data_IF_438987744473
#
_entry.id   IF_438987744473
#
_cell.length_a   1.000
_cell.length_b   1.000
_cell.length_c   1.000
_cell.angle_alpha   90.00
_cell.angle_beta   90.00
_cell.angle_gamma   90.00
#
_symmetry.space_group_name_H-M   'P 1'
#
loop_
_entity.id
_entity.type
_entity.pdbx_description
1 polymer ?
#
# COMPACT_ATOMS: atom_id res chain seq x y z
N UNK A 1 47.26 7.07 32.95
CA UNK A 1 46.37 7.51 32.19
C UNK A 1 44.64 7.10 32.12
N UNK A 2 43.88 8.18 32.67
CA UNK A 2 42.18 7.88 33.10
C UNK A 2 41.67 8.59 31.89
N UNK A 3 41.27 7.01 30.93
CA UNK A 3 40.52 7.07 30.20
C UNK A 3 39.20 7.30 30.35
N UNK A 4 38.48 8.79 30.79
CA UNK A 4 36.93 8.72 30.68
C UNK A 4 36.08 8.72 29.75
N UNK A 5 35.32 7.36 28.72
CA UNK A 5 34.36 6.98 28.06
C UNK A 5 33.30 8.11 27.96
N UNK A 6 33.62 9.36 26.99
CA UNK A 6 32.14 10.27 27.11
C UNK A 6 31.20 9.21 26.21
N UNK A 7 30.24 9.13 26.89
CA UNK A 7 28.90 8.33 25.99
C UNK A 7 28.43 9.75 25.30
N UNK A 8 28.41 9.88 24.26
CA UNK A 8 27.73 10.44 23.56
C UNK A 8 26.58 9.97 23.32
N UNK A 9 25.37 10.56 24.24
CA UNK A 9 24.01 9.91 23.63
C UNK A 9 23.91 11.23 22.60
N UNK A 10 23.45 10.33 21.23
CA UNK A 10 22.84 10.88 20.41
C UNK A 10 21.55 11.78 20.48
N UNK A 11 21.26 12.87 20.98
CA UNK A 11 19.96 13.57 21.19
C UNK A 11 18.86 13.31 19.89
N UNK A 12 17.93 12.49 19.04
CA UNK A 12 17.15 12.46 18.53
C UNK A 12 16.69 13.95 18.69
N UNK A 13 17.07 14.73 17.72
CA UNK A 13 16.29 16.39 18.09
C UNK A 13 14.66 15.66 16.74
N UNK A 14 13.13 16.33 17.47
CA UNK A 14 12.22 16.30 16.67
C UNK A 14 12.55 17.39 15.80
N UNK A 15 12.31 17.22 14.44
CA UNK A 15 11.28 18.45 13.64
C UNK A 15 10.29 18.42 13.22
N UNK A 16 9.92 19.49 12.59
CA UNK A 16 8.80 19.07 12.11
C UNK A 16 8.82 19.56 10.40
N UNK A 17 8.28 18.70 9.50
CA UNK A 17 8.86 18.43 8.27
C UNK A 17 7.69 18.56 7.37
N UNK A 18 6.29 18.69 7.91
CA UNK A 18 4.74 18.96 7.12
C UNK A 18 4.10 19.50 8.40
N UNK A 19 3.34 20.39 7.81
CA UNK A 19 2.15 20.98 8.82
C UNK A 19 0.58 20.56 8.05
N UNK A 20 -0.30 20.12 8.50
CA UNK A 20 -1.62 19.73 7.82
C UNK A 20 -2.58 20.08 8.94
N UNK A 21 -3.22 21.27 8.13
CA UNK A 21 -3.95 22.37 9.47
C UNK A 21 -3.17 21.75 11.16
N UNK A 22 -3.95 21.88 11.66
CA UNK A 22 -3.08 21.85 13.17
C UNK A 22 -2.36 20.52 13.75
N UNK A 23 -2.27 19.32 12.38
CA UNK A 23 -1.78 18.49 12.54
C UNK A 23 -0.16 18.59 12.13
N UNK A 24 1.17 17.99 13.26
CA UNK A 24 2.60 18.41 12.49
C UNK A 24 2.80 16.63 12.47
N UNK A 25 3.47 16.92 11.34
CA UNK A 25 4.57 15.71 10.72
C UNK A 25 6.22 15.94 10.57
N UNK A 26 6.38 15.27 11.74
CA UNK A 26 8.05 15.20 12.03
C UNK A 26 8.72 14.08 11.87
N UNK A 27 10.45 14.09 11.34
CA UNK A 27 11.48 13.17 11.02
C UNK A 27 11.12 12.03 11.38
N UNK A 28 11.04 11.83 12.68
CA UNK A 28 10.87 10.66 13.53
C UNK A 28 9.11 10.23 12.91
N UNK A 29 8.28 10.56 12.53
CA UNK A 29 7.22 9.79 12.10
C UNK A 29 7.31 9.15 10.45
N UNK A 30 8.40 10.00 9.73
CA UNK A 30 8.80 9.77 8.89
C UNK A 30 9.78 8.29 8.10
N UNK A 31 10.42 8.22 9.53
CA UNK A 31 11.20 7.18 9.79
C UNK A 31 10.65 6.19 9.75
N UNK A 32 9.64 6.34 10.94
CA UNK A 32 8.36 5.16 11.68
C UNK A 32 7.50 4.73 10.13
N UNK A 33 7.60 5.67 9.18
CA UNK A 33 6.35 5.26 7.80
C UNK A 33 7.75 4.63 6.83
N UNK A 34 8.74 5.26 7.09
CA UNK A 34 9.61 4.10 5.97
C UNK A 34 9.72 3.05 6.71
N UNK A 35 10.14 2.63 7.85
CA UNK A 35 10.14 0.95 8.53
C UNK A 35 8.48 0.20 8.27
N UNK A 36 7.50 1.03 8.14
CA UNK A 36 5.88 0.45 7.84
C UNK A 36 5.92 -0.06 6.51
N UNK A 37 6.59 1.06 5.46
CA UNK A 37 6.74 0.76 4.36
C UNK A 37 7.51 -0.50 3.48
N UNK A 38 8.85 -0.56 4.22
CA UNK A 38 9.62 -1.74 4.23
C UNK A 38 9.47 -3.01 4.42
N UNK A 39 8.49 -2.99 5.82
CA UNK A 39 7.87 -4.03 6.58
C UNK A 39 6.72 -4.36 5.13
N UNK A 40 5.60 -3.55 4.62
CA UNK A 40 4.97 -4.45 3.59
C UNK A 40 5.62 -4.72 2.75
N UNK A 41 6.36 -3.81 2.01
CA UNK A 41 7.14 -4.37 0.54
C UNK A 41 8.55 -3.90 1.00
N UNK A 42 9.22 -5.30 1.32
CA UNK A 42 10.96 -5.19 1.55
C UNK A 42 11.78 -5.37 -0.01
N UNK A 43 10.76 -4.99 -0.85
CA UNK A 43 12.00 -4.86 -2.15
C UNK A 43 12.25 -3.22 -2.93
N UNK A 44 11.64 -2.36 -1.45
CA UNK A 44 11.64 -1.08 -1.64
C UNK A 44 12.90 -0.59 -1.21
N UNK A 45 13.98 -1.50 -0.23
CA UNK A 45 15.23 -1.84 -0.17
C UNK A 45 16.22 -1.46 -1.73
N UNK A 46 15.83 -1.95 -2.90
CA UNK A 46 16.10 -2.06 -3.83
C UNK A 46 15.97 -0.48 -4.44
N UNK A 47 14.86 0.51 -3.95
CA UNK A 47 15.35 1.98 -4.22
C UNK A 47 16.61 2.80 -3.57
N UNK A 48 16.80 4.22 -3.64
CA UNK A 48 17.41 5.26 -3.58
C UNK A 48 16.82 5.67 -2.36
N UNK A 49 17.54 6.47 -0.95
CA UNK A 49 17.14 6.76 0.15
C UNK A 49 16.33 8.09 -0.43
N UNK A 50 16.49 8.91 -1.71
CA UNK A 50 15.37 9.92 -2.06
C UNK A 50 14.19 9.68 -2.40
N UNK A 51 13.92 8.03 -2.98
CA UNK A 51 12.83 7.38 -3.50
C UNK A 51 12.01 7.05 -2.37
N UNK A 52 12.86 6.70 -1.76
CA UNK A 52 12.24 6.07 -0.13
C UNK A 52 11.50 7.04 0.47
N UNK A 53 12.51 8.37 0.67
CA UNK A 53 11.77 9.33 1.35
C UNK A 53 10.95 10.05 1.01
N UNK A 54 10.50 10.11 -0.44
CA UNK A 54 9.80 10.83 -0.92
C UNK A 54 8.65 9.91 -0.63
N UNK A 55 8.43 8.55 -1.16
CA UNK A 55 7.44 7.91 -1.05
C UNK A 55 6.41 7.57 0.76
N UNK A 56 7.64 7.71 1.37
CA UNK A 56 7.18 7.67 2.49
C UNK A 56 6.72 8.93 3.32
N UNK A 57 6.99 9.72 2.63
CA UNK A 57 6.32 11.43 3.00
C UNK A 57 5.33 11.60 1.88
N UNK A 58 4.87 10.94 1.10
CA UNK A 58 3.78 10.79 0.83
C UNK A 58 2.57 10.26 0.89
N UNK A 59 3.29 8.67 1.79
CA UNK A 59 2.26 8.01 2.01
C UNK A 59 2.02 8.47 3.70
N UNK A 60 2.71 8.93 3.90
CA UNK A 60 2.20 9.17 5.71
C UNK A 60 1.58 10.56 5.67
N UNK A 61 1.21 11.54 4.53
CA UNK A 61 1.27 12.37 4.37
C UNK A 61 -0.44 12.07 3.79
N UNK A 62 -0.83 11.04 2.88
CA UNK A 62 -1.83 10.80 2.55
C UNK A 62 -2.95 10.04 3.45
N UNK A 63 -2.35 9.19 4.44
CA UNK A 63 -2.95 9.01 5.85
C UNK A 63 -3.23 10.01 6.80
N UNK A 64 -2.49 10.82 7.01
CA UNK A 64 -2.74 11.50 7.62
C UNK A 64 -3.93 12.37 7.27
N UNK A 65 -4.35 13.08 6.50
CA UNK A 65 -5.33 13.36 6.05
C UNK A 65 -6.46 12.38 5.82
N UNK A 66 -5.80 10.84 5.52
CA UNK A 66 -7.30 10.18 5.48
C UNK A 66 -8.12 10.18 7.44
N UNK A 67 -6.75 10.17 8.28
CA UNK A 67 -7.23 10.26 10.07
C UNK A 67 -7.55 11.52 9.94
N UNK A 68 -7.43 12.66 9.85
CA UNK A 68 -8.08 14.23 9.68
C UNK A 68 -9.58 14.16 9.11
N UNK A 69 -9.96 13.41 8.58
CA UNK A 69 -11.28 13.36 7.39
C UNK A 69 -12.29 12.06 8.54
N UNK A 70 -11.65 10.94 8.38
CA UNK A 70 -12.30 10.09 9.25
C UNK A 70 -12.40 10.21 11.10
N UNK A 71 -11.93 11.07 11.16
CA UNK A 71 -12.23 11.47 12.86
C UNK A 71 -13.28 12.53 12.89
N UNK A 72 -13.78 13.37 11.98
CA UNK A 72 -15.26 13.94 11.50
C UNK A 72 -16.42 12.90 11.86
N UNK A 73 -15.98 11.41 11.33
CA UNK A 73 -17.49 10.98 11.35
C UNK A 73 -17.20 9.38 12.57
N UNK A 74 -16.25 9.52 12.74
CA UNK A 74 -15.52 7.67 13.82
C UNK A 74 -14.57 8.24 15.03
N UNK A 75 -14.81 7.68 16.07
CA UNK A 75 -13.71 7.76 16.76
C UNK A 75 -13.46 6.48 17.11
N UNK A 76 -11.67 6.74 16.09
CA UNK A 76 -11.08 6.04 16.17
C UNK A 76 -9.96 4.87 16.92
N UNK A 77 -10.28 5.64 17.65
CA UNK A 77 -9.12 5.56 19.55
C UNK A 77 -9.96 4.12 20.22
N UNK A 78 -11.68 4.62 20.30
CA UNK A 78 -12.66 3.63 20.98
C UNK A 78 -12.55 1.87 19.69
N UNK A 79 -12.49 1.88 18.64
CA UNK A 79 -13.25 0.59 17.94
C UNK A 79 -12.52 -0.09 18.12
N UNK A 80 -12.90 -1.13 18.71
CA UNK A 80 -12.90 -2.79 18.32
C UNK A 80 -11.71 -3.23 16.81
N UNK A 81 -12.16 -2.68 15.86
CA UNK A 81 -12.35 -2.92 14.42
C UNK A 81 -10.35 -3.19 14.30
N UNK A 82 -10.01 -2.56 15.01
CA UNK A 82 -8.25 -2.68 14.81
C UNK A 82 -7.89 -3.93 15.00
N UNK A 83 -8.42 -4.36 16.21
CA UNK A 83 -7.63 -6.08 16.21
C UNK A 83 -8.54 -7.08 14.99
N UNK A 84 -9.83 -7.17 14.21
CA UNK A 84 -10.51 -7.31 13.51
C UNK A 84 -9.45 -7.50 12.21
N UNK A 85 -8.84 -6.06 11.65
CA UNK A 85 -7.98 -5.98 10.92
C UNK A 85 -6.74 -6.85 10.91
N UNK A 86 -6.25 -6.31 12.45
CA UNK A 86 -5.01 -7.25 12.68
C UNK A 86 -5.18 -8.66 12.15
N UNK A 87 -6.53 -9.14 12.69
CA UNK A 87 -6.76 -10.72 12.47
C UNK A 87 -7.02 -11.40 11.28
N UNK A 88 -7.76 -10.31 10.38
CA UNK A 88 -7.32 -10.55 8.74
C UNK A 88 -6.00 -10.72 8.22
N UNK A 89 -4.83 -9.43 8.81
CA UNK A 89 -3.74 -9.13 8.13
C UNK A 89 -3.39 -10.51 8.17
N UNK A 90 -3.12 -10.80 9.64
CA UNK A 90 -2.43 -11.93 10.13
C UNK A 90 -2.36 -13.33 9.06
N UNK A 91 -3.40 -13.57 9.20
CA UNK A 91 -4.58 -14.67 7.98
C UNK A 91 -3.72 -14.45 6.39
N UNK A 92 -4.18 -13.43 6.23
CA UNK A 92 -3.50 -12.75 4.72
C UNK A 92 -2.31 -13.21 4.00
N UNK A 93 -1.54 -12.99 5.57
CA UNK A 93 0.02 -12.80 5.40
C UNK A 93 0.59 -14.13 5.82
N UNK A 94 -0.31 -15.09 6.05
CA UNK A 94 0.05 -16.75 6.92
C UNK A 94 1.09 -16.55 7.81
N UNK A 95 0.56 -15.88 9.10
CA UNK A 95 1.26 -15.14 10.46
C UNK A 95 0.67 -16.67 10.93
N UNK A 96 1.20 -17.22 11.64
CA UNK A 96 0.36 -18.66 12.40
C UNK A 96 -0.40 -18.33 13.63
N UNK A 97 0.34 -16.71 14.14
CA UNK A 97 -1.01 -16.04 15.33
C UNK A 97 -0.49 -14.54 15.30
N UNK A 98 -0.80 -13.85 16.29
CA UNK A 98 -0.43 -12.62 16.49
C UNK A 98 0.96 -12.12 16.90
N UNK A 99 0.71 -13.14 17.80
CA UNK A 99 2.28 -12.98 17.95
C UNK A 99 3.49 -13.40 17.52
N UNK A 100 3.16 -14.46 16.27
CA UNK A 100 4.34 -14.24 14.73
C UNK A 100 4.82 -12.85 14.51
N UNK A 101 3.45 -12.02 14.51
CA UNK A 101 3.60 -10.87 13.77
C UNK A 101 3.78 -9.89 14.66
N UNK A 102 3.64 -9.47 15.92
CA UNK A 102 4.29 -8.89 16.68
C UNK A 102 6.18 -9.26 16.58
N UNK A 103 6.41 -10.59 16.49
CA UNK A 103 7.52 -10.79 16.58
C UNK A 103 8.66 -10.03 15.41
N UNK A 104 7.84 -10.44 14.25
CA UNK A 104 8.25 -9.71 13.12
C UNK A 104 8.26 -8.10 13.19
N UNK A 105 7.42 -7.98 13.20
CA UNK A 105 6.87 -6.23 13.34
C UNK A 105 8.94 -5.81 14.47
N UNK A 106 8.76 -6.24 15.81
CA UNK A 106 10.01 -5.92 16.52
C UNK A 106 11.04 -6.31 15.73
N UNK A 107 11.71 -7.41 14.55
CA UNK A 107 12.88 -6.96 13.52
C UNK A 107 12.94 -5.83 12.68
N UNK A 108 12.01 -5.34 12.29
CA UNK A 108 11.86 -4.29 11.51
C UNK A 108 11.80 -2.90 12.74
N UNK A 109 11.62 -3.00 13.74
CA UNK A 109 11.66 -1.98 14.89
C UNK A 109 9.96 -1.26 14.75
N UNK A 110 9.29 -2.04 14.50
CA UNK A 110 7.90 -1.34 14.20
C UNK A 110 7.02 -1.28 15.42
N UNK A 111 6.54 -0.58 15.81
CA UNK A 111 5.66 -0.78 17.03
C UNK A 111 4.40 -0.96 16.72
N UNK A 112 3.77 -1.85 17.87
CA UNK A 112 2.66 -2.34 17.05
C UNK A 112 1.43 -1.86 16.95
N UNK A 113 0.97 -1.22 17.89
CA UNK A 113 0.27 -0.04 18.41
C UNK A 113 0.15 0.76 17.16
N UNK A 114 1.34 1.59 16.25
CA UNK A 114 1.74 2.30 15.37
C UNK A 114 1.13 1.42 14.10
N UNK A 115 1.41 0.30 13.55
CA UNK A 115 0.93 -0.44 13.12
C UNK A 115 -0.10 -0.77 12.77
N UNK A 116 -1.20 -1.13 14.06
CA UNK A 116 -2.45 -1.50 14.12
C UNK A 116 -2.83 -0.13 13.75
N UNK A 117 -2.84 0.94 14.18
CA UNK A 117 -3.27 2.56 13.85
C UNK A 117 -3.33 2.66 12.41
N UNK A 118 -2.32 2.48 12.05
CA UNK A 118 -2.00 2.77 10.29
C UNK A 118 -2.56 1.78 9.06
N UNK A 119 -2.86 0.75 9.65
CA UNK A 119 -3.68 -0.96 9.19
C UNK A 119 -5.40 -0.21 9.68
N UNK A 120 -6.13 0.57 10.97
CA UNK A 120 -6.71 0.43 10.69
C UNK A 120 -7.49 1.51 10.07
N UNK A 121 -6.59 3.12 9.65
CA UNK A 121 -7.25 4.09 8.93
C UNK A 121 -7.00 3.74 7.95
N UNK A 122 -6.44 2.90 7.03
CA UNK A 122 -6.17 2.42 5.65
C UNK A 122 -7.41 1.79 5.18
N UNK A 123 -8.25 0.62 6.24
CA UNK A 123 -8.97 -0.17 5.83
C UNK A 123 -10.77 0.80 6.51
N UNK A 124 -10.25 1.45 6.82
CA UNK A 124 -11.49 1.98 7.94
C UNK A 124 -11.83 3.36 6.47
N UNK A 125 -10.82 4.03 6.08
CA UNK A 125 -10.78 4.73 4.80
C UNK A 125 -11.44 4.00 3.40
N UNK A 126 -10.76 2.77 3.03
CA UNK A 126 -11.34 1.90 2.30
C UNK A 126 -13.39 1.67 2.24
N UNK A 127 -13.60 1.38 3.60
CA UNK A 127 -15.19 0.94 4.02
C UNK A 127 -15.53 2.31 3.75
N UNK A 128 -15.23 3.52 4.88
CA UNK A 128 -15.68 4.89 4.08
C UNK A 128 -16.15 5.07 2.90
N UNK A 129 -14.91 5.32 2.26
CA UNK A 129 -15.13 5.33 0.59
C UNK A 129 -16.18 4.40 0.02
N UNK A 130 -16.37 3.12 -0.17
CA UNK A 130 -17.01 2.62 -0.72
C UNK A 130 -18.39 2.16 0.05
N UNK A 131 -18.76 3.03 0.90
CA UNK A 131 -20.26 2.87 1.53
C UNK A 131 -20.67 4.47 0.77
N UNK A 132 -19.66 5.07 0.57
CA UNK A 132 -20.71 6.60 0.59
C UNK A 132 -20.68 6.89 -1.27
N UNK A 133 -19.93 5.97 -1.73
CA UNK A 133 -20.05 5.83 -3.23
C UNK A 133 -20.61 4.80 -3.87
N UNK A 134 -21.10 3.53 -3.22
CA UNK A 134 -21.60 2.16 -3.19
C UNK A 134 -22.99 2.61 -4.10
N UNK A 135 -23.87 3.40 -3.75
CA UNK A 135 -25.11 3.87 -4.53
C UNK A 135 -24.95 4.80 -5.73
N UNK A 136 -23.82 4.91 -5.90
CA UNK A 136 -23.47 5.81 -7.26
C UNK A 136 -23.02 4.68 -8.48
N UNK A 137 -22.47 3.40 -8.00
CA UNK A 137 -22.29 2.36 -9.07
C UNK A 137 -23.30 1.93 -9.38
N UNK A 138 -23.94 1.93 -10.82
CA UNK A 138 -24.85 1.24 -11.50
C UNK A 138 -24.51 -0.22 -11.68
N UNK A 139 -24.85 -1.28 -11.39
CA UNK A 139 -24.53 -2.86 -11.91
C UNK A 139 -24.94 -3.23 -12.96
N UNK A 140 -24.76 -3.25 -13.70
CA UNK A 140 -25.85 -3.85 -15.20
C UNK A 140 -26.19 -5.17 -14.30
N UNK A 141 -26.76 -5.81 -13.71
CA UNK A 141 -26.48 -7.10 -13.40
C UNK A 141 -26.88 -8.26 -14.31
N UNK A 142 -28.08 -7.87 -15.65
CA UNK A 142 -28.23 -8.87 -16.81
C UNK A 142 -27.22 -8.82 -17.24
N UNK A 143 -26.48 -7.23 -17.64
CA UNK A 143 -25.34 -7.55 -18.52
C UNK A 143 -23.96 -8.54 -17.91
N UNK A 144 -24.17 -8.72 -16.91
CA UNK A 144 -22.67 -9.65 -15.65
C UNK A 144 -23.01 -10.89 -15.93
N UNK A 145 -24.44 -11.34 -15.80
CA UNK A 145 -25.32 -12.56 -15.97
C UNK A 145 -24.99 -12.77 -16.97
N UNK A 146 -25.39 -12.42 -18.30
CA UNK A 146 -25.58 -12.80 -19.32
C UNK A 146 -23.06 -12.71 -20.13
N UNK A 147 -22.68 -12.46 -19.45
CA UNK A 147 -21.37 -11.96 -19.28
C UNK A 147 -20.82 -13.85 -18.98
N UNK A 148 -21.46 -14.12 -17.53
CA UNK A 148 -21.02 -15.17 -16.58
C UNK A 148 -21.23 -16.45 -17.95
N UNK A 149 -22.89 -16.75 -17.93
CA UNK A 149 -23.24 -17.55 -18.75
C UNK A 149 -22.96 -17.80 -20.04
N UNK A 150 -21.90 -17.13 -20.55
CA UNK A 150 -21.51 -17.17 -22.16
C UNK A 150 -19.67 -17.86 -21.72
N UNK A 151 -19.42 -17.75 -20.47
CA UNK A 151 -18.06 -18.37 -20.46
C UNK A 151 -18.13 -19.57 -19.69
N UNK A 152 -18.21 -20.72 -20.55
CA UNK A 152 -17.85 -22.12 -21.00
C UNK A 152 -16.33 -22.49 -20.75
N UNK A 153 -15.69 -21.61 -19.79
CA UNK A 153 -14.30 -21.38 -19.58
C UNK A 153 -13.56 -22.20 -18.67
N UNK A 154 -12.69 -23.32 -18.36
CA UNK A 154 -11.68 -23.22 -16.99
C UNK A 154 -11.72 -22.52 -16.79
N UNK A 155 -11.85 -22.05 -15.09
CA UNK A 155 -11.60 -21.19 -14.35
C UNK A 155 -10.07 -21.13 -14.16
N UNK A 156 -9.27 -20.25 -14.74
CA UNK A 156 -7.53 -20.14 -14.11
C UNK A 156 -7.50 -19.26 -13.33
N UNK A 157 -6.83 -19.68 -12.47
CA UNK A 157 -6.64 -18.82 -11.68
C UNK A 157 -4.66 -18.06 -11.89
N UNK A 158 -4.90 -16.17 -11.79
CA UNK A 158 -3.65 -16.00 -12.28
C UNK A 158 -3.04 -15.10 -11.10
N UNK A 159 -1.66 -14.96 -10.83
CA UNK A 159 -0.99 -14.21 -9.55
C UNK A 159 -0.61 -12.85 -10.40
N UNK A 160 -1.37 -11.88 -9.66
CA UNK A 160 -1.60 -11.04 -10.18
C UNK A 160 -0.94 -9.36 -9.48
N UNK A 161 -0.61 -8.21 -10.40
CA UNK A 161 0.27 -7.48 -9.64
C UNK A 161 -0.31 -6.40 -10.83
N UNK A 162 -0.18 -5.24 -10.15
CA UNK A 162 -0.31 -3.65 -11.26
C UNK A 162 0.28 -2.64 -10.95
N UNK A 163 -0.04 -1.75 -11.47
CA UNK A 163 0.53 -0.32 -11.61
C UNK A 163 -0.42 0.27 -12.08
N UNK A 164 -1.37 0.91 -11.93
CA UNK A 164 -2.85 1.68 -12.12
C UNK A 164 -1.97 3.29 -12.11
N UNK A 165 -1.60 4.17 -13.18
CA UNK A 165 -0.88 5.17 -13.25
C UNK A 165 -1.61 6.10 -14.13
N UNK A 166 -2.01 7.02 -14.22
CA UNK A 166 -2.48 8.68 -14.65
C UNK A 166 -1.55 9.35 -15.56
N UNK A 167 -2.08 9.24 -16.53
CA UNK A 167 -0.89 10.79 -17.07
C UNK A 167 -1.43 12.48 -16.91
N UNK A 168 -0.88 12.96 -16.11
CA UNK A 168 -1.51 14.15 -15.14
C UNK A 168 -0.65 15.36 -15.82
N UNK A 169 0.38 15.19 -16.68
CA UNK A 169 1.46 15.80 -17.38
C UNK A 169 1.27 15.82 -18.64
N UNK A 170 1.79 16.79 -19.78
CA UNK A 170 1.64 17.00 -21.21
C UNK A 170 2.52 16.01 -22.04
N UNK A 171 3.01 15.13 -21.17
CA UNK A 171 4.19 13.97 -21.82
C UNK A 171 3.39 12.74 -22.30
N UNK A 172 3.69 12.46 -23.31
CA UNK A 172 2.50 11.74 -24.35
C UNK A 172 2.74 10.08 -23.40
N UNK A 173 1.86 9.40 -23.49
CA UNK A 173 1.63 8.14 -22.45
C UNK A 173 3.04 7.08 -23.22
N UNK A 174 3.06 7.20 -24.34
CA UNK A 174 4.77 6.29 -24.41
C UNK A 174 5.83 6.16 -23.63
N UNK A 175 6.22 7.89 -23.44
CA UNK A 175 6.82 8.49 -22.47
C UNK A 175 6.63 7.87 -21.22
N UNK A 176 6.02 8.03 -20.53
CA UNK A 176 5.57 7.66 -19.01
C UNK A 176 5.51 6.04 -19.06
N UNK A 177 5.00 5.46 -19.94
CA UNK A 177 5.16 3.73 -20.60
C UNK A 177 6.74 3.49 -19.99
N UNK A 178 7.19 4.12 -20.98
CA UNK A 178 8.94 3.54 -21.03
C UNK A 178 9.50 4.34 -19.55
N UNK A 179 9.39 5.31 -19.13
CA UNK A 179 9.68 5.35 -18.10
C UNK A 179 9.74 4.48 -16.69
N UNK A 180 7.94 3.40 -16.41
CA UNK A 180 8.01 2.30 -16.16
C UNK A 180 8.28 1.36 -15.96
N UNK A 181 8.87 0.87 -17.72
CA UNK A 181 9.68 0.10 -17.91
C UNK A 181 11.09 -0.10 -17.88
N UNK A 182 11.55 1.60 -17.23
CA UNK A 182 13.16 1.52 -17.33
C UNK A 182 13.07 1.27 -16.02
N UNK A 183 12.20 1.66 -15.20
CA UNK A 183 12.62 1.42 -13.73
C UNK A 183 12.00 0.23 -13.09
N UNK A 184 11.02 -0.64 -13.54
CA UNK A 184 10.81 -2.03 -13.62
C UNK A 184 12.36 -3.07 -13.46
N UNK A 185 13.21 -2.77 -14.68
CA UNK A 185 14.44 -3.20 -15.35
C UNK A 185 15.58 -2.58 -13.94
N UNK A 186 15.46 -1.95 -13.49
CA UNK A 186 16.13 -1.04 -12.68
C UNK A 186 15.78 -1.52 -10.96
N UNK A 187 14.72 -0.77 -10.29
CA UNK A 187 13.94 -1.51 -9.11
C UNK A 187 13.22 -2.68 -9.01
N UNK A 188 12.80 -3.42 -9.93
CA UNK A 188 11.86 -4.44 -9.54
C UNK A 188 10.70 -3.89 -9.84
N UNK A 189 9.61 -4.45 -10.28
CA UNK A 189 8.34 -4.19 -10.40
C UNK A 189 7.45 -3.55 -9.04
N UNK A 190 7.51 -4.69 -7.93
CA UNK A 190 7.20 -4.33 -6.46
C UNK A 190 7.72 -2.63 -6.08
N UNK A 191 8.76 -2.39 -6.23
CA UNK A 191 9.37 -1.24 -5.97
C UNK A 191 8.86 0.08 -7.05
N UNK A 192 8.90 0.01 -8.44
CA UNK A 192 7.91 1.18 -9.39
C UNK A 192 6.48 1.12 -9.12
N UNK A 193 5.88 -0.13 -8.66
CA UNK A 193 4.56 -0.11 -8.14
C UNK A 193 4.32 1.25 -7.13
N UNK A 194 5.34 1.34 -5.89
CA UNK A 194 5.16 1.88 -5.02
C UNK A 194 5.84 3.44 -5.57
N UNK A 195 6.40 3.95 -6.44
CA UNK A 195 6.85 5.10 -7.04
C UNK A 195 5.41 5.42 -8.18
N UNK A 196 5.48 4.94 -9.13
CA UNK A 196 3.91 5.36 -9.93
C UNK A 196 2.97 4.92 -9.42
N UNK A 197 2.09 4.09 -9.08
CA UNK A 197 1.09 3.39 -9.20
C UNK A 197 0.40 4.50 -8.35
N UNK A 198 -1.21 4.65 -8.51
CA UNK A 198 -1.94 5.38 -7.71
C UNK A 198 -3.14 4.56 -7.12
N UNK A 199 -2.91 3.18 -7.44
CA UNK A 199 -3.61 2.51 -6.63
C UNK A 199 -3.43 2.24 -5.56
N UNK A 200 -4.04 1.71 -4.45
CA UNK A 200 -4.20 1.38 -2.50
C UNK A 200 -2.86 0.25 -2.88
N UNK A 201 -2.86 -0.75 -3.72
CA UNK A 201 -2.21 -1.64 -3.86
C UNK A 201 -0.77 -1.68 -4.36
N UNK A 202 -0.01 -0.19 -4.40
CA UNK A 202 1.19 0.06 -4.05
C UNK A 202 2.30 0.01 -3.43
N UNK A 203 1.01 0.75 -2.15
CA UNK A 203 2.16 0.14 -0.44
C UNK A 203 2.46 -1.59 -0.25
N UNK A 204 1.81 -2.34 -1.06
CA UNK A 204 2.42 -3.65 -0.91
C UNK A 204 2.96 -4.31 -2.27
N UNK A 205 3.58 -3.48 -2.79
CA UNK A 205 4.09 -3.64 -4.46
C UNK A 205 3.13 -4.13 -5.58
N UNK A 206 1.93 -2.71 -5.57
CA UNK A 206 0.86 -3.53 -6.61
C UNK A 206 0.40 -4.84 -6.79
N UNK A 207 0.87 -5.91 -5.47
CA UNK A 207 0.24 -7.19 -5.42
C UNK A 207 -1.36 -6.97 -5.78
N UNK A 208 -1.69 -7.50 -6.42
CA UNK A 208 -3.41 -8.76 -6.76
C UNK A 208 -3.59 -9.38 -5.49
N UNK A 209 -2.33 -10.40 -6.04
CA UNK A 209 -2.57 -12.11 -5.84
C UNK A 209 -3.24 -12.49 -6.48
N UNK A 210 -3.37 -14.40 -6.03
CA UNK A 210 -4.73 -15.14 -7.07
C UNK A 210 -6.27 -14.46 -7.23
N UNK A 211 -6.22 -14.32 -8.70
CA UNK A 211 -7.73 -13.61 -9.03
C UNK A 211 -8.06 -14.63 -10.12
N UNK A 212 -9.28 -15.29 -10.03
CA UNK A 212 -10.29 -16.09 -10.60
C UNK A 212 -9.85 -15.36 -12.23
N UNK A 213 -10.04 -15.98 -13.70
CA UNK A 213 -9.95 -15.73 -14.94
C UNK A 213 -11.46 -14.65 -14.92
N UNK A 214 -12.63 -15.51 -14.55
CA UNK A 214 -13.95 -14.93 -14.34
C UNK A 214 -14.08 -13.39 -13.78
N UNK A 215 -13.11 -13.12 -12.80
CA UNK A 215 -13.25 -12.23 -11.68
C UNK A 215 -12.59 -10.62 -12.87
N UNK A 216 -11.78 -11.10 -13.93
CA UNK A 216 -11.43 -10.11 -14.82
C UNK A 216 -12.54 -9.70 -15.97
N UNK A 217 -12.00 -8.20 -16.41
CA UNK A 217 -12.96 -8.15 -17.21
C UNK A 217 -12.23 -9.07 -18.68
N UNK A 218 -12.79 -9.18 -20.19
CA UNK A 218 -12.31 -9.95 -21.19
C UNK A 218 -11.64 -9.85 -21.97
N UNK A 219 -10.96 -8.24 -21.67
CA UNK A 219 -9.97 -7.24 -22.31
C UNK A 219 -8.92 -7.43 -21.62
N UNK A 220 -9.07 -7.40 -20.67
CA UNK A 220 -7.73 -7.34 -19.73
C UNK A 220 -7.37 -9.13 -19.67
N UNK A 221 -8.41 -9.67 -19.98
CA UNK A 221 -8.09 -11.75 -19.76
C UNK A 221 -6.77 -11.48 -21.36
N UNK A 222 -7.58 -11.21 -22.40
CA UNK A 222 -7.17 -11.41 -23.32
C UNK A 222 -5.63 -10.39 -23.81
N UNK A 223 -5.44 -9.21 -22.85
CA UNK A 223 -4.29 -9.10 -22.90
C UNK A 223 -3.00 -9.84 -22.13
N UNK A 224 -3.58 -10.15 -21.27
CA UNK A 224 -2.76 -10.90 -19.97
C UNK A 224 -2.27 -12.02 -21.40
N UNK A 225 -3.03 -12.74 -21.41
CA UNK A 225 -2.90 -14.12 -22.27
C UNK A 225 -2.10 -13.92 -23.95
N UNK A 226 -2.10 -12.58 -24.26
CA UNK A 226 -1.27 -12.34 -25.15
C UNK A 226 0.30 -11.77 -24.84
N UNK A 227 0.42 -11.46 -23.27
CA UNK A 227 1.63 -11.42 -22.60
C UNK A 227 2.55 -12.43 -21.74
N UNK A 228 3.34 -13.43 -23.11
CA UNK A 228 4.01 -14.42 -22.70
C UNK A 228 4.55 -14.31 -21.05
N UNK A 229 5.01 -14.94 -20.33
CA UNK A 229 5.45 -15.08 -18.72
C UNK A 229 6.17 -14.20 -18.73
N UNK A 230 6.13 -13.10 -17.96
CA UNK A 230 7.23 -12.16 -17.67
C UNK A 230 7.86 -12.79 -16.25
N UNK A 231 8.36 -14.12 -16.30
CA UNK A 231 8.34 -14.47 -14.97
C UNK A 231 9.56 -13.98 -14.31
#
# INVERSE_FOLDING_TARGET
FIFTKNNVTAQISSEIIIKINDEIITNIDLENEKKYLLFLNPNLVNLSSSQINKISKDSLTNRKIKEIELSKYFNLKQDKLGEAYIKNFTKNYNYKNINNLKNELIKFNLNYNHFENNLLIDNVWREFIFNKYKSTIQIDIEKLRKQIEKKDFAVEELNLSEILFKNETNESFDILKNKIYNEIQKSGFEATASIFSISETKNFGGKLGWIKSNQISEKIYSEIKKTSEIT
#
